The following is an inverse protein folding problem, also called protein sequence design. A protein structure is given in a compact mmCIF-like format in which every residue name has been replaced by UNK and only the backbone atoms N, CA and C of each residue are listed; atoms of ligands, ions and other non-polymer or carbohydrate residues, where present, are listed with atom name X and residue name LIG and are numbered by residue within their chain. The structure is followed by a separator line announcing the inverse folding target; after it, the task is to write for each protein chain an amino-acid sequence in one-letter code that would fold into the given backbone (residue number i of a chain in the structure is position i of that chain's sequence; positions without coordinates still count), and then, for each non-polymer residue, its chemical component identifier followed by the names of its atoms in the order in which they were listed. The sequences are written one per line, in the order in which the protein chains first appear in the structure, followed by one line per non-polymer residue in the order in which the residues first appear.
data_IF_477163434963
#
_entry.id   IF_477163434963
#
_cell.length_a   1.000
_cell.length_b   1.000
_cell.length_c   1.000
_cell.angle_alpha   90.00
_cell.angle_beta   90.00
_cell.angle_gamma   90.00
#
_symmetry.space_group_name_H-M   'P 1'
#
loop_
_entity.id
_entity.type
_entity.pdbx_description
1 polymer ?
#
# COMPACT_ATOMS: atom_id res chain seq x y z
N UNK A 1 -18.87 4.96 -58.91
CA UNK A 1 -20.00 4.81 -57.82
C UNK A 1 -19.33 3.67 -57.08
N UNK A 2 -19.36 3.76 -56.16
CA UNK A 2 -19.19 2.49 -54.60
C UNK A 2 -18.01 1.92 -55.00
N UNK A 3 -16.90 2.36 -54.02
CA UNK A 3 -15.91 1.58 -53.24
C UNK A 3 -16.56 1.25 -51.94
N UNK A 4 -15.73 -0.38 -51.62
CA UNK A 4 -16.12 -0.97 -50.27
C UNK A 4 -15.04 -1.74 -50.10
N UNK A 5 -14.37 -1.88 -48.44
CA UNK A 5 -13.24 -1.69 -48.02
C UNK A 5 -13.02 -2.62 -47.55
N UNK A 6 -11.83 -3.29 -47.37
CA UNK A 6 -11.43 -4.09 -46.39
C UNK A 6 -11.33 -4.34 -45.09
N UNK A 7 -11.59 -5.99 -44.05
CA UNK A 7 -11.21 -6.03 -43.54
C UNK A 7 -11.35 -5.09 -41.88
N UNK A 8 -12.41 -5.88 -41.25
CA UNK A 8 -13.15 -5.93 -39.89
C UNK A 8 -13.10 -7.35 -39.34
N UNK A 9 -11.70 -7.74 -39.08
CA UNK A 9 -11.61 -8.70 -38.15
C UNK A 9 -10.38 -8.08 -37.14
N UNK A 10 -10.96 -7.25 -36.37
CA UNK A 10 -9.92 -7.29 -35.37
C UNK A 10 -10.66 -7.28 -33.69
N UNK A 11 -11.32 -7.98 -33.43
CA UNK A 11 -12.15 -7.82 -32.00
C UNK A 11 -11.51 -8.77 -31.29
N UNK A 12 -11.06 -7.66 -29.90
CA UNK A 12 -10.76 -7.67 -28.90
C UNK A 12 -9.72 -9.26 -28.00
N UNK A 13 -8.54 -8.90 -28.29
CA UNK A 13 -7.70 -8.91 -27.22
C UNK A 13 -8.06 -8.40 -26.37
N UNK A 14 -8.47 -9.02 -25.47
CA UNK A 14 -8.75 -8.80 -24.04
C UNK A 14 -7.35 -9.13 -23.40
N UNK A 15 -6.61 -7.54 -23.12
CA UNK A 15 -5.78 -7.12 -22.23
C UNK A 15 -6.26 -7.58 -20.79
N UNK A 16 -5.95 -9.22 -20.55
CA UNK A 16 -6.13 -8.97 -18.57
C UNK A 16 -4.54 -8.45 -18.23
N UNK A 17 -4.47 -7.28 -18.12
CA UNK A 17 -3.20 -6.50 -17.13
C UNK A 17 -3.56 -6.88 -15.94
N UNK A 18 -3.20 -8.19 -15.84
CA UNK A 18 -3.06 -8.75 -13.99
C UNK A 18 -1.68 -8.09 -13.68
N UNK A 19 -1.42 -6.92 -12.93
CA UNK A 19 -0.53 -6.42 -12.28
C UNK A 19 0.13 -6.81 -10.62
N UNK A 20 0.95 -7.67 -10.46
CA UNK A 20 1.41 -8.15 -8.92
C UNK A 20 1.74 -6.79 -8.27
N UNK A 21 0.78 -6.96 -6.79
CA UNK A 21 0.61 -6.12 -6.25
C UNK A 21 1.62 -5.86 -5.23
N UNK A 22 2.48 -4.58 -5.54
CA UNK A 22 2.68 -3.70 -5.26
C UNK A 22 2.62 -1.93 -5.42
N UNK A 23 1.43 -2.04 -5.19
CA UNK A 23 0.80 -0.94 -5.76
C UNK A 23 1.25 0.31 -5.30
N UNK A 24 1.96 0.94 -5.94
CA UNK A 24 2.50 2.16 -5.80
C UNK A 24 1.38 2.88 -6.60
N UNK A 25 0.48 3.80 -6.17
CA UNK A 25 -0.15 5.10 -7.04
C UNK A 25 0.39 6.25 -7.04
N UNK A 26 0.86 6.85 -8.21
CA UNK A 26 1.61 8.13 -8.64
C UNK A 26 0.20 9.01 -9.18
N UNK A 27 0.10 10.27 -8.54
CA UNK A 27 -0.23 11.15 -9.00
C UNK A 27 0.31 12.52 -9.18
N UNK A 28 -0.13 13.52 -10.84
CA UNK A 28 0.94 14.96 -10.76
C UNK A 28 0.37 16.04 -10.00
N UNK A 29 1.19 16.45 -9.24
CA UNK A 29 1.03 17.93 -8.29
C UNK A 29 -0.15 18.78 -9.17
N UNK A 30 -0.53 19.63 -8.07
CA UNK A 30 -1.47 20.55 -8.39
C UNK A 30 -0.69 21.50 -8.42
N UNK A 31 -0.61 22.91 -9.58
CA UNK A 31 -0.65 24.33 -9.50
C UNK A 31 -1.38 25.59 -9.23
N UNK A 32 -1.08 26.13 -8.50
CA UNK A 32 -1.53 27.30 -8.12
C UNK A 32 -1.07 28.78 -8.35
N UNK A 33 -1.37 29.48 -8.85
CA UNK A 33 -1.16 30.97 -9.35
C UNK A 33 -1.55 32.07 -8.31
N UNK A 34 -0.28 32.45 -7.34
CA UNK A 34 -1.02 33.55 -6.31
C UNK A 34 -1.11 35.00 -6.88
N UNK A 35 -1.52 35.41 -6.56
CA UNK A 35 -2.03 37.18 -6.52
C UNK A 35 -0.94 37.93 -6.81
N UNK A 36 -0.09 37.18 -5.77
CA UNK A 36 1.32 38.04 -6.05
C UNK A 36 2.33 37.52 -7.29
N UNK A 37 1.91 36.67 -7.77
CA UNK A 37 2.73 36.07 -9.05
C UNK A 37 3.36 34.83 -8.58
N UNK A 38 3.37 34.09 -7.41
CA UNK A 38 4.40 33.32 -6.70
C UNK A 38 3.53 31.81 -7.27
N UNK A 39 4.12 31.38 -7.95
CA UNK A 39 3.79 29.81 -7.92
C UNK A 39 3.86 28.37 -7.01
N UNK A 40 2.37 28.10 -6.67
CA UNK A 40 3.04 26.83 -5.42
C UNK A 40 2.24 25.68 -5.98
N UNK A 41 3.10 24.97 -5.96
CA UNK A 41 2.95 23.29 -5.90
C UNK A 41 2.28 22.93 -4.62
N UNK A 42 1.37 21.87 -4.76
CA UNK A 42 0.53 20.82 -3.77
C UNK A 42 0.26 19.28 -4.18
N UNK A 43 0.20 18.75 -3.31
CA UNK A 43 -0.82 17.29 -3.58
C UNK A 43 -2.02 17.50 -3.13
N UNK A 44 -2.43 16.57 -4.02
CA UNK A 44 -4.53 16.38 -3.80
C UNK A 44 -3.80 14.78 -3.08
N UNK A 45 -5.20 14.45 -1.67
CA UNK A 45 -5.22 13.10 -1.02
C UNK A 45 -6.53 13.37 -0.77
N UNK A 46 -7.75 12.90 -1.34
CA UNK A 46 -9.16 12.41 -0.66
C UNK A 46 -9.23 14.18 -0.32
N UNK A 47 -9.35 14.58 -1.67
CA UNK A 47 -9.67 16.36 -1.37
C UNK A 47 -9.14 17.19 -0.16
N UNK A 48 -8.10 16.75 0.16
CA UNK A 48 -6.89 17.48 1.12
C UNK A 48 -5.95 18.12 0.16
N UNK A 49 -5.40 19.17 0.60
CA UNK A 49 -4.21 19.32 -0.13
C UNK A 49 -2.93 19.72 1.12
N UNK A 50 -1.91 18.88 0.44
CA UNK A 50 -0.78 18.66 0.91
C UNK A 50 0.82 19.38 0.68
N UNK A 51 1.22 19.92 1.53
CA UNK A 51 2.52 21.02 1.10
C UNK A 51 3.67 19.49 0.69
N UNK A 52 4.25 19.99 -0.21
CA UNK A 52 5.34 19.68 -0.67
C UNK A 52 6.53 19.43 0.48
N UNK A 53 6.98 18.05 0.59
CA UNK A 53 7.78 17.37 1.62
C UNK A 53 6.17 17.03 3.05
N UNK A 54 5.53 16.71 2.46
CA UNK A 54 4.45 15.97 3.40
C UNK A 54 4.41 14.45 3.04
N UNK A 55 4.36 13.65 4.48
CA UNK A 55 4.91 12.10 4.11
C UNK A 55 4.15 11.69 5.68
N UNK A 56 2.84 10.69 4.98
CA UNK A 56 2.20 10.42 5.65
C UNK A 56 1.93 8.68 5.82
N UNK A 57 1.64 8.10 6.58
CA UNK A 57 0.96 6.57 6.82
C UNK A 57 -0.54 6.35 6.25
N UNK A 58 -1.13 5.43 6.02
CA UNK A 58 -3.01 5.57 5.88
C UNK A 58 -3.18 4.49 6.89
N UNK A 59 -4.35 4.15 6.90
CA UNK A 59 -4.75 2.82 7.66
C UNK A 59 -4.63 1.87 7.08
N UNK A 60 -5.03 2.00 5.50
CA UNK A 60 -4.49 1.28 4.51
C UNK A 60 -3.39 0.70 4.42
N UNK A 61 -2.37 0.92 5.14
CA UNK A 61 -1.19 0.37 4.99
C UNK A 61 -0.14 0.88 4.05
N UNK A 62 -0.39 2.08 3.81
CA UNK A 62 0.59 3.02 2.33
C UNK A 62 1.17 3.95 2.71
N UNK A 63 2.49 3.98 2.45
CA UNK A 63 3.32 5.37 2.77
C UNK A 63 2.78 6.09 1.69
N UNK A 64 2.61 7.23 1.88
CA UNK A 64 2.58 8.48 0.71
C UNK A 64 3.40 9.86 1.17
N UNK A 65 4.08 10.04 0.38
CA UNK A 65 5.10 11.35 0.00
C UNK A 65 4.54 12.05 -1.19
N UNK A 66 4.63 13.58 -0.71
CA UNK A 66 4.06 14.54 -1.46
C UNK A 66 5.88 15.35 -2.03
N UNK A 67 6.20 14.84 -3.10
CA UNK A 67 6.82 15.94 -3.80
C UNK A 67 6.81 16.93 -4.64
N UNK A 68 7.94 17.78 -5.17
CA UNK A 68 7.87 18.30 -6.67
C UNK A 68 7.01 17.77 -8.00
N UNK A 69 7.47 16.39 -8.24
CA UNK A 69 7.08 15.59 -8.43
C UNK A 69 5.60 15.00 -8.96
N UNK A 70 5.15 15.29 -7.87
CA UNK A 70 3.42 14.80 -7.16
C UNK A 70 3.18 14.20 -6.00
N UNK A 71 2.04 13.24 -5.93
CA UNK A 71 1.73 12.32 -4.72
C UNK A 71 2.03 10.99 -5.13
N UNK A 72 3.07 10.01 -4.44
CA UNK A 72 3.32 9.05 -4.73
C UNK A 72 2.87 8.03 -2.98
N UNK A 73 1.78 7.42 -3.30
CA UNK A 73 1.52 6.11 -2.21
C UNK A 73 1.63 4.79 -2.77
N UNK A 74 2.30 4.14 -1.84
CA UNK A 74 3.16 2.57 -1.64
C UNK A 74 2.34 1.96 -0.49
N UNK A 75 1.99 0.48 -0.97
CA UNK A 75 1.75 -0.36 0.06
C UNK A 75 3.14 -0.30 0.88
N UNK A 76 2.89 -0.48 2.28
CA UNK A 76 3.71 -1.24 3.19
C UNK A 76 3.37 -2.57 3.86
N UNK A 77 4.74 -3.04 5.02
CA UNK A 77 3.90 -3.94 5.43
C UNK A 77 3.06 -5.23 5.10
N UNK A 78 2.06 -5.70 4.97
CA UNK A 78 1.49 -6.73 4.79
C UNK A 78 0.94 -6.18 3.21
N UNK A 79 0.76 -4.82 3.06
CA UNK A 79 0.49 -4.46 1.95
C UNK A 79 2.02 -4.02 0.75
N UNK A 80 3.00 -4.07 1.30
CA UNK A 80 4.43 -4.13 0.43
C UNK A 80 4.33 -4.79 -0.54
N UNK A 81 3.96 -5.76 -1.08
CA UNK A 81 3.54 -6.55 -2.28
C UNK A 81 4.00 -8.64 -1.42
N UNK A 82 5.08 -8.73 -2.62
CA UNK A 82 5.25 -10.31 -2.62
C UNK A 82 6.12 -10.74 -1.33
N UNK A 83 5.23 -11.25 -0.42
CA UNK A 83 6.61 -11.45 0.81
C UNK A 83 6.47 -12.91 0.15
N UNK A 84 7.71 -14.20 0.37
CA UNK A 84 7.93 -14.96 0.03
C UNK A 84 7.47 -15.97 1.27
N UNK A 85 7.37 -16.86 1.37
CA UNK A 85 6.64 -17.23 2.65
C UNK A 85 7.57 -19.28 2.41
N UNK A 86 7.38 -19.53 3.47
CA UNK A 86 8.03 -21.31 3.36
C UNK A 86 6.89 -21.83 3.41
N UNK A 87 6.66 -22.96 2.64
CA UNK A 87 6.06 -24.15 2.33
C UNK A 87 5.21 -25.11 3.87
N UNK A 88 4.26 -24.71 3.61
CA UNK A 88 3.16 -24.55 5.28
C UNK A 88 3.06 -23.19 5.94
N UNK A 89 3.28 -22.30 5.42
CA UNK A 89 3.40 -20.97 6.26
C UNK A 89 2.52 -20.36 5.35
N UNK A 90 1.59 -19.08 5.60
CA UNK A 90 1.10 -17.95 5.13
C UNK A 90 1.00 -16.94 6.12
N UNK A 91 1.06 -15.90 4.96
CA UNK A 91 1.31 -14.36 5.33
C UNK A 91 -0.42 -13.59 6.04
N UNK A 92 -0.53 -13.45 7.07
CA UNK A 92 -1.63 -12.77 7.46
C UNK A 92 -1.22 -11.50 8.14
N UNK A 93 -2.45 -10.47 8.07
CA UNK A 93 -2.25 -8.85 8.27
C UNK A 93 -2.76 -8.86 9.76
N UNK A 94 -1.79 -8.47 10.45
CA UNK A 94 -2.09 -8.04 12.10
C UNK A 94 -1.90 -5.91 11.75
N UNK A 95 -2.78 -5.39 11.31
CA UNK A 95 -3.00 -4.17 10.66
C UNK A 95 -2.15 -4.07 9.73
N UNK A 96 -1.16 -3.33 9.86
CA UNK A 96 0.20 -3.09 9.17
C UNK A 96 1.27 -3.75 8.78
N UNK A 97 1.45 -4.59 9.64
CA UNK A 97 2.40 -5.78 10.14
C UNK A 97 2.33 -6.95 9.81
N UNK A 98 2.61 -7.57 8.80
CA UNK A 98 2.56 -8.87 8.08
C UNK A 98 3.14 -9.94 9.50
N UNK A 99 2.29 -11.06 9.79
CA UNK A 99 1.94 -12.37 10.48
C UNK A 99 2.54 -13.76 9.70
N UNK A 100 3.72 -14.02 9.53
CA UNK A 100 4.13 -14.98 9.19
C UNK A 100 3.12 -16.63 10.16
N UNK A 101 2.56 -17.41 9.78
CA UNK A 101 1.68 -17.97 10.59
C UNK A 101 1.78 -20.12 9.75
N UNK A 102 1.49 -20.57 10.25
CA UNK A 102 1.10 -22.18 9.77
C UNK A 102 -0.03 -22.57 9.14
N UNK A 103 -0.20 -22.65 8.00
CA UNK A 103 -1.05 -22.96 7.07
C UNK A 103 -1.91 -24.00 8.13
N UNK A 104 -1.67 -24.61 8.82
CA UNK A 104 -2.62 -25.68 9.22
C UNK A 104 -2.88 -25.43 10.77
N UNK A 105 -2.56 -24.35 11.33
CA UNK A 105 -2.97 -23.15 12.68
C UNK A 105 -2.48 -22.10 12.34
N UNK A 106 -3.13 -21.14 12.04
CA UNK A 106 -3.41 -19.44 12.09
C UNK A 106 -2.83 -18.81 13.29
N UNK A 107 -3.22 -19.49 14.34
CA UNK A 107 -2.82 -19.15 15.98
C UNK A 107 -1.20 -19.71 16.37
N UNK A 108 -0.54 -20.04 15.29
CA UNK A 108 0.46 -20.80 15.78
C UNK A 108 1.96 -19.68 14.61
N UNK A 109 2.88 -19.01 15.14
CA UNK A 109 3.61 -18.53 14.28
C UNK A 109 4.39 -19.33 13.58
N UNK A 110 4.91 -19.26 12.02
CA UNK A 110 5.67 -19.89 11.63
C UNK A 110 6.87 -20.62 11.85
N UNK A 111 7.56 -19.62 12.00
CA UNK A 111 8.78 -19.71 12.44
C UNK A 111 9.49 -20.04 13.60
N UNK A 112 8.75 -19.86 14.67
CA UNK A 112 9.03 -20.13 16.10
C UNK A 112 7.75 -21.08 16.66
N UNK A 113 6.96 -21.67 16.09
CA UNK A 113 6.14 -22.54 16.31
C UNK A 113 5.40 -22.47 17.32
N UNK A 114 5.31 -20.91 17.84
CA UNK A 114 4.87 -20.95 19.31
C UNK A 114 3.67 -20.36 19.02
N UNK A 115 2.40 -19.77 19.44
CA UNK A 115 1.26 -18.99 19.83
C UNK A 115 1.75 -17.23 20.00
N UNK A 116 0.73 -17.04 18.80
CA UNK A 116 1.51 -16.02 18.23
C UNK A 116 0.33 -15.14 19.29
N UNK A 117 1.52 -13.84 20.40
CA UNK A 117 0.97 -13.08 20.70
C UNK A 117 0.50 -11.88 20.62
N UNK A 118 -0.82 -11.57 20.92
CA UNK A 118 -1.38 -10.23 20.07
C UNK A 118 -0.76 -8.92 21.02
N UNK A 119 0.33 -8.25 19.80
CA UNK A 119 1.01 -7.03 20.47
C UNK A 119 0.45 -5.99 21.27
N UNK A 120 -1.29 -6.13 20.83
CA UNK A 120 -1.49 -5.87 21.51
C UNK A 120 -2.21 -5.72 23.25
N UNK A 121 -2.06 -7.20 23.51
CA UNK A 121 -1.85 -7.56 24.55
C UNK A 121 -0.53 -7.29 25.59
N UNK A 122 0.56 -7.11 24.92
CA UNK A 122 1.77 -6.75 25.28
C UNK A 122 1.89 -5.27 25.10
N UNK A 123 1.76 -4.65 24.40
CA UNK A 123 1.45 -3.06 24.79
C UNK A 123 0.70 -2.76 26.13
N UNK A 124 -0.25 -3.23 26.07
CA UNK A 124 -1.53 -3.01 27.15
C UNK A 124 -1.08 -3.92 28.13
N UNK A 125 -0.34 -4.54 28.40
CA UNK A 125 0.33 -5.00 29.79
C UNK A 125 1.47 -4.10 30.66
N UNK A 126 0.46 -4.11 31.22
CA UNK A 126 1.32 -2.44 32.38
C UNK A 126 2.70 -3.01 32.85
N UNK A 127 3.36 -2.65 32.63
CA UNK A 127 4.72 -3.19 33.23
C UNK A 127 4.99 -2.83 34.74
N UNK A 128 4.14 -4.27 35.18
CA UNK A 128 4.73 -4.74 36.44
C UNK A 128 5.66 -4.81 37.00
N UNK A 129 6.87 -3.55 37.08
CA UNK A 129 7.95 -3.81 37.31
C UNK A 129 8.06 -4.53 38.48
N UNK A 130 8.45 -5.65 38.49
CA UNK A 130 9.39 -6.59 40.38
C UNK A 130 10.33 -5.29 40.80
N UNK A 131 9.82 -4.55 41.42
CA UNK A 131 10.33 -3.65 42.68
C UNK A 131 9.99 -5.10 43.80
N UNK A 132 11.69 -6.00 43.66
CA UNK A 132 11.82 -6.43 45.25
C UNK A 132 13.63 -6.84 44.85
#
# INVERSE_FOLDING_TARGET
MATYTLLAAIGSLYFLVGSATASCSISGPLTESLMSGKVRKTCLYNDVRLEIGSEFDTSSCEHCSCTESGLSCCGIGYRAGAIQTFPGCEIIGDGCDPLSVKTCDNTIGCETGRPIRNKLYERLRPSFGTRS
#
